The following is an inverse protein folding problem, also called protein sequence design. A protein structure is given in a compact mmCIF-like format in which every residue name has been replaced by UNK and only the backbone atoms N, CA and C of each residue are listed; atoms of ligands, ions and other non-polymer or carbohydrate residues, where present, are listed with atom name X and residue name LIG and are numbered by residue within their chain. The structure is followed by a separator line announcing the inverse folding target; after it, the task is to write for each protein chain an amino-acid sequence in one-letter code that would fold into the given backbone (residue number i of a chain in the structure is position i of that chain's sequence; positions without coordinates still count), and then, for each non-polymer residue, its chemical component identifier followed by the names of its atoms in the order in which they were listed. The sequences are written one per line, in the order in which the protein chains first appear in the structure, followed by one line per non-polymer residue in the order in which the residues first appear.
data_IF_321764257702
#
_entry.id   IF_321764257702
#
_cell.length_a   1.000
_cell.length_b   1.000
_cell.length_c   1.000
_cell.angle_alpha   90.00
_cell.angle_beta   90.00
_cell.angle_gamma   90.00
#
_symmetry.space_group_name_H-M   'P 1'
#
loop_
_entity.id
_entity.type
_entity.pdbx_description
1 polymer ?
#
# COMPACT_ATOMS: atom_id res chain seq x y z
N UNK A 1 18.55 -2.09 -18.80
CA UNK A 1 17.02 -2.59 -18.27
C UNK A 1 16.41 -3.53 -19.16
N UNK A 2 15.71 -4.43 -19.21
CA UNK A 2 15.39 -5.34 -20.12
C UNK A 2 13.65 -4.77 -19.98
N UNK A 3 13.28 -4.34 -21.45
CA UNK A 3 12.21 -3.79 -22.08
C UNK A 3 11.06 -4.68 -21.68
N UNK A 4 9.41 -4.56 -21.95
CA UNK A 4 8.47 -4.80 -21.54
C UNK A 4 8.12 -6.06 -22.45
N UNK A 5 8.60 -5.65 -23.49
CA UNK A 5 8.60 -6.74 -24.25
C UNK A 5 9.98 -7.98 -24.49
N UNK A 6 11.05 -7.62 -24.09
CA UNK A 6 12.39 -8.65 -24.13
C UNK A 6 11.70 -9.35 -22.60
N UNK A 7 11.22 -8.73 -21.64
CA UNK A 7 10.71 -9.89 -20.64
C UNK A 7 10.03 -10.75 -21.37
N UNK A 8 8.80 -10.44 -21.81
CA UNK A 8 8.05 -11.04 -22.16
C UNK A 8 8.47 -12.57 -23.14
N UNK A 9 8.98 -12.58 -23.74
CA UNK A 9 9.51 -12.99 -24.87
C UNK A 9 10.74 -14.06 -24.05
N UNK A 10 11.27 -13.46 -23.01
CA UNK A 10 12.30 -14.74 -22.18
C UNK A 10 11.39 -15.80 -21.14
N UNK A 11 10.01 -15.20 -20.59
CA UNK A 11 9.24 -16.16 -20.07
C UNK A 11 8.22 -16.74 -21.10
N UNK A 12 8.93 -16.76 -22.82
CA UNK A 12 7.51 -17.65 -23.43
C UNK A 12 7.34 -18.69 -23.05
N UNK A 13 8.61 -19.60 -22.53
CA UNK A 13 8.42 -20.88 -22.92
C UNK A 13 8.36 -21.61 -21.55
N UNK A 14 8.42 -20.53 -20.37
CA UNK A 14 8.49 -21.20 -18.97
C UNK A 14 6.84 -21.38 -18.22
N UNK A 15 6.84 -22.24 -17.74
CA UNK A 15 5.63 -22.37 -17.21
C UNK A 15 5.59 -21.23 -15.44
N UNK A 16 5.64 -19.92 -15.53
CA UNK A 16 6.50 -19.16 -14.36
C UNK A 16 4.79 -18.62 -13.54
N UNK A 17 4.19 -18.37 -14.35
CA UNK A 17 2.17 -18.06 -13.87
C UNK A 17 1.63 -19.19 -13.30
N UNK A 18 1.73 -19.84 -12.09
CA UNK A 18 1.63 -20.88 -11.46
C UNK A 18 -0.13 -20.49 -11.46
N UNK A 19 -0.92 -22.03 -12.28
CA UNK A 19 -3.04 -21.89 -12.04
C UNK A 19 -3.08 -20.90 -13.29
N UNK A 20 -1.88 -20.61 -14.18
CA UNK A 20 -2.65 -20.00 -15.49
C UNK A 20 -1.53 -20.48 -16.84
N UNK A 21 -2.22 -20.17 -17.81
CA UNK A 21 -1.88 -20.82 -18.98
C UNK A 21 -0.91 -19.71 -19.88
N UNK A 22 0.09 -19.89 -19.46
CA UNK A 22 1.31 -19.26 -20.09
C UNK A 22 1.34 -18.73 -21.16
N UNK A 23 0.99 -19.61 -21.94
CA UNK A 23 0.76 -19.20 -23.80
C UNK A 23 -0.14 -18.58 -23.32
N UNK A 24 -1.65 -18.68 -23.29
CA UNK A 24 -2.35 -17.97 -23.12
C UNK A 24 -2.35 -16.40 -23.06
N UNK A 25 -1.58 -16.12 -21.59
CA UNK A 25 -1.23 -15.07 -21.28
C UNK A 25 -0.16 -14.31 -21.96
N UNK A 26 0.94 -14.86 -22.86
CA UNK A 26 1.57 -14.44 -23.87
C UNK A 26 0.75 -14.01 -25.28
N UNK A 27 -0.31 -14.93 -25.54
CA UNK A 27 -0.78 -14.44 -26.79
C UNK A 27 -1.77 -13.36 -26.57
N UNK A 28 -2.21 -13.08 -25.54
CA UNK A 28 -2.97 -11.79 -25.26
C UNK A 28 -2.55 -10.81 -25.24
N UNK A 29 -1.23 -10.83 -24.62
CA UNK A 29 -0.37 -10.13 -24.86
C UNK A 29 0.08 -9.39 -26.20
N UNK A 30 0.78 -10.02 -26.96
CA UNK A 30 0.93 -9.90 -28.29
C UNK A 30 -0.11 -9.16 -28.84
N UNK A 31 -1.09 -9.58 -28.95
CA UNK A 31 -2.59 -9.57 -29.78
C UNK A 31 -2.99 -7.75 -29.13
N UNK A 32 -2.99 -8.06 -28.06
CA UNK A 32 -3.18 -6.57 -27.39
C UNK A 32 -2.31 -5.30 -27.51
N UNK A 33 -1.26 -5.39 -27.57
CA UNK A 33 0.65 -4.91 -28.06
C UNK A 33 0.31 -4.48 -29.76
N UNK A 34 -0.12 -5.25 -30.63
CA UNK A 34 -0.22 -5.11 -31.77
C UNK A 34 -1.43 -4.19 -32.01
N UNK A 35 -2.76 -4.29 -31.38
CA UNK A 35 -3.99 -3.31 -31.60
C UNK A 35 -3.67 -1.87 -31.26
N UNK A 36 -2.93 -1.73 -29.75
CA UNK A 36 -2.61 -0.38 -29.24
C UNK A 36 -1.55 -0.13 -29.95
N UNK A 37 -0.59 -0.75 -30.73
CA UNK A 37 0.41 -0.47 -31.73
C UNK A 37 -0.15 0.37 -32.95
N UNK A 38 -1.34 -0.32 -33.27
CA UNK A 38 -1.65 0.30 -34.97
C UNK A 38 -2.60 1.22 -34.12
N UNK A 39 -3.33 1.58 -33.10
CA UNK A 39 -4.20 2.83 -32.53
C UNK A 39 -3.07 4.13 -32.26
N UNK A 40 -1.89 3.78 -31.93
CA UNK A 40 -0.91 4.84 -31.70
C UNK A 40 0.21 5.46 -32.95
N UNK A 41 -0.31 4.45 -34.45
CA UNK A 41 0.27 4.90 -35.53
C UNK A 41 -0.45 5.92 -36.28
N UNK A 42 -1.44 6.55 -35.51
CA UNK A 42 -2.17 7.62 -35.78
C UNK A 42 -1.19 9.07 -35.41
N UNK A 43 -0.67 9.09 -34.48
CA UNK A 43 -0.24 10.16 -33.73
C UNK A 43 -0.06 9.44 -32.31
N UNK A 44 -0.88 10.20 -31.22
CA UNK A 44 -1.04 10.10 -29.93
C UNK A 44 -0.95 8.93 -29.27
N UNK A 45 -0.15 8.25 -28.61
CA UNK A 45 -0.36 6.99 -28.10
C UNK A 45 -1.66 7.19 -27.13
N UNK A 46 -2.64 6.10 -27.03
CA UNK A 46 -4.14 6.29 -26.31
C UNK A 46 -4.02 6.20 -24.78
N UNK A 47 -4.51 7.12 -24.08
CA UNK A 47 -4.93 6.72 -22.95
C UNK A 47 -5.78 5.55 -22.09
N UNK A 48 -5.04 4.56 -21.50
CA UNK A 48 -5.73 3.30 -21.53
C UNK A 48 -6.21 3.14 -19.86
N UNK A 49 -7.55 3.04 -20.16
CA UNK A 49 -7.84 3.03 -18.71
C UNK A 49 -8.29 1.23 -18.59
N UNK A 50 -7.24 0.74 -17.29
CA UNK A 50 -7.00 -0.75 -16.96
C UNK A 50 -7.57 -1.11 -16.00
N UNK A 51 -8.85 -1.94 -15.53
CA UNK A 51 -9.75 -2.32 -14.68
C UNK A 51 -10.59 -3.58 -14.90
N UNK A 52 -9.49 -4.97 -15.37
CA UNK A 52 -9.40 -5.67 -15.58
C UNK A 52 -9.74 -6.48 -14.82
N UNK A 53 -10.92 -7.94 -14.25
CA UNK A 53 -10.94 -8.60 -12.85
C UNK A 53 -10.21 -10.02 -12.92
N UNK A 54 -10.08 -10.41 -14.57
CA UNK A 54 -9.62 -11.21 -14.16
C UNK A 54 -8.04 -11.68 -14.09
N UNK A 55 -7.12 -12.20 -13.20
CA UNK A 55 -5.72 -11.57 -13.18
C UNK A 55 -4.85 -11.72 -14.30
N UNK A 56 -4.86 -13.09 -15.37
CA UNK A 56 -4.23 -13.10 -16.41
C UNK A 56 -4.39 -12.06 -17.75
N UNK A 57 -5.53 -11.39 -17.56
CA UNK A 57 -6.04 -9.91 -18.81
C UNK A 57 -5.21 -9.01 -18.22
N UNK A 58 -5.70 -8.84 -16.61
CA UNK A 58 -5.14 -7.37 -16.32
C UNK A 58 -3.40 -7.16 -16.34
N UNK A 59 -2.77 -8.23 -16.47
CA UNK A 59 -1.46 -8.43 -16.03
C UNK A 59 -0.92 -8.41 -17.93
N UNK A 60 -1.59 -9.34 -19.00
CA UNK A 60 -1.03 -8.92 -20.55
C UNK A 60 -1.47 -7.94 -20.33
N UNK A 61 -2.65 -7.18 -20.85
CA UNK A 61 -3.30 -6.11 -20.93
C UNK A 61 -1.97 -4.76 -20.21
N UNK A 62 -1.89 -4.68 -19.23
CA UNK A 62 -0.80 -3.83 -18.38
C UNK A 62 0.78 -3.95 -19.42
N UNK A 63 1.41 -5.28 -19.91
CA UNK A 63 2.38 -5.34 -20.50
C UNK A 63 2.20 -4.72 -21.74
N UNK A 64 1.09 -5.06 -22.76
CA UNK A 64 1.14 -4.96 -23.98
C UNK A 64 0.94 -3.24 -24.39
N UNK A 65 0.16 -2.64 -23.12
CA UNK A 65 -0.14 -0.76 -23.07
C UNK A 65 1.56 -0.19 -22.57
N UNK A 66 2.57 -1.10 -21.70
CA UNK A 66 3.52 -0.54 -21.22
C UNK A 66 4.36 -0.76 -22.85
N UNK A 67 4.41 -1.53 -23.46
CA UNK A 67 5.11 -1.98 -24.83
C UNK A 67 4.56 -1.21 -25.80
N UNK A 68 3.64 -0.95 -26.10
CA UNK A 68 2.90 -0.08 -26.98
C UNK A 68 3.51 1.89 -26.85
N UNK A 69 4.08 1.78 -25.48
CA UNK A 69 4.09 3.51 -25.17
C UNK A 69 2.96 3.95 -24.80
N UNK A 70 1.90 3.46 -24.23
CA UNK A 70 0.66 3.60 -24.12
C UNK A 70 0.37 4.42 -22.62
N UNK A 71 -0.24 5.14 -21.92
CA UNK A 71 0.16 5.73 -20.73
C UNK A 71 -1.53 4.93 -20.19
N UNK A 72 -0.91 4.13 -18.90
CA UNK A 72 -1.44 3.67 -18.83
C UNK A 72 -2.35 4.00 -17.21
N UNK A 73 -3.53 3.58 -16.72
CA UNK A 73 -4.06 3.82 -15.46
C UNK A 73 -4.65 2.91 -15.17
N UNK A 74 -3.88 2.46 -13.73
CA UNK A 74 -4.42 0.88 -13.12
C UNK A 74 -5.75 1.24 -12.12
N UNK A 75 -7.02 1.20 -12.50
CA UNK A 75 -7.92 1.21 -11.78
C UNK A 75 -9.31 -0.31 -11.02
N UNK A 76 -9.35 0.31 -9.81
CA UNK A 76 -10.11 -1.03 -9.51
C UNK A 76 -11.60 -0.88 -10.08
N UNK A 77 -11.78 -2.33 -10.51
CA UNK A 77 -13.08 -2.51 -11.64
C UNK A 77 -14.36 -2.48 -10.41
N UNK A 78 -13.88 -2.61 -9.11
CA UNK A 78 -15.05 -2.70 -8.39
C UNK A 78 -15.18 -1.05 -7.52
N UNK A 79 -15.16 -0.09 -8.27
CA UNK A 79 -15.37 1.46 -7.40
C UNK A 79 -16.44 1.74 -8.11
N UNK A 80 -17.32 2.46 -7.02
CA UNK A 80 -18.95 2.86 -7.45
C UNK A 80 -18.47 3.76 -8.03
N UNK A 81 -20.02 4.17 -8.38
CA UNK A 81 -19.81 5.09 -9.52
C UNK A 81 -19.87 6.91 -9.05
N UNK A 82 -19.36 7.40 -7.87
CA UNK A 82 -18.88 8.00 -7.95
C UNK A 82 -17.32 8.61 -7.83
N UNK A 83 -17.11 7.34 -7.71
CA UNK A 83 -15.25 7.13 -7.80
C UNK A 83 -15.04 7.04 -9.67
N UNK A 84 -15.78 6.18 -10.03
CA UNK A 84 -15.71 6.14 -11.68
C UNK A 84 -15.97 7.56 -12.90
N UNK A 85 -16.96 8.05 -11.91
CA UNK A 85 -17.30 9.95 -12.32
C UNK A 85 -15.92 10.64 -12.09
N UNK A 86 -15.35 10.49 -10.75
CA UNK A 86 -13.84 11.64 -10.70
C UNK A 86 -13.15 11.06 -11.71
N UNK A 87 -13.00 9.37 -12.07
CA UNK A 87 -11.57 8.90 -12.57
C UNK A 87 -12.01 9.40 -14.62
N UNK A 88 -12.99 9.19 -14.68
CA UNK A 88 -13.79 9.94 -16.17
C UNK A 88 -13.39 10.77 -16.44
N UNK A 89 -13.62 12.23 -15.45
CA UNK A 89 -13.48 13.53 -15.60
C UNK A 89 -12.13 13.49 -15.13
N UNK A 90 -11.45 13.13 -14.79
CA UNK A 90 -9.60 13.18 -14.23
C UNK A 90 -9.15 12.78 -15.82
N UNK A 91 -9.34 11.42 -16.21
CA UNK A 91 -8.56 10.98 -17.12
C UNK A 91 -9.11 11.38 -18.46
N UNK A 92 -10.07 11.39 -19.01
CA UNK A 92 -10.78 11.21 -20.01
C UNK A 92 -10.28 10.36 -20.92
N UNK A 93 -10.17 9.00 -20.99
CA UNK A 93 -9.01 7.79 -21.68
C UNK A 93 -9.86 7.42 -22.61
N UNK A 94 -9.34 7.45 -24.28
CA UNK A 94 -9.41 6.79 -25.72
C UNK A 94 -9.67 5.13 -25.60
N UNK A 95 -9.29 4.15 -24.36
CA UNK A 95 -9.40 3.15 -24.45
C UNK A 95 -9.68 2.63 -23.03
N UNK A 96 -10.79 1.60 -23.02
CA UNK A 96 -11.05 0.97 -21.42
C UNK A 96 -11.43 -0.06 -22.04
N UNK A 97 -10.13 -0.98 -20.74
CA UNK A 97 -10.10 -2.54 -20.83
C UNK A 97 -11.06 -3.17 -19.57
N UNK A 98 -11.64 -3.90 -19.42
CA UNK A 98 -12.14 -4.95 -18.27
C UNK A 98 -13.61 -4.51 -17.55
N UNK A 99 -13.73 -3.37 -18.51
CA UNK A 99 -15.40 -2.58 -18.11
C UNK A 99 -16.41 -3.18 -19.45
N UNK A 100 -17.08 -3.66 -19.14
CA UNK A 100 -17.87 -4.18 -20.24
C UNK A 100 -18.82 -2.75 -21.15
N UNK A 101 -18.54 -2.39 -21.74
CA UNK A 101 -19.42 -1.00 -22.80
C UNK A 101 -20.74 -0.89 -22.32
N UNK A 102 -21.49 -2.02 -21.49
CA UNK A 102 -23.05 -1.71 -21.71
C UNK A 102 -23.76 -0.44 -20.08
N UNK A 103 -22.84 -0.08 -19.40
CA UNK A 103 -23.62 1.07 -18.20
C UNK A 103 -22.60 2.64 -18.10
N UNK A 104 -21.53 2.63 -19.36
CA UNK A 104 -21.28 3.82 -19.24
C UNK A 104 -20.87 4.62 -20.67
N UNK A 105 -21.76 5.27 -21.09
CA UNK A 105 -22.23 5.73 -22.86
C UNK A 105 -20.23 6.39 -22.96
N UNK A 106 -19.62 5.70 -23.79
CA UNK A 106 -18.27 5.68 -24.75
C UNK A 106 -18.51 7.45 -25.17
N UNK A 107 -18.48 8.52 -24.49
CA UNK A 107 -18.34 9.47 -24.84
C UNK A 107 -17.05 9.77 -25.56
N UNK A 108 -16.59 10.05 -26.83
CA UNK A 108 -15.49 9.94 -27.59
C UNK A 108 -15.25 11.41 -27.21
N UNK A 109 -14.43 12.01 -26.21
CA UNK A 109 -14.43 13.66 -25.52
C UNK A 109 -13.70 14.27 -26.65
N UNK A 110 -14.44 15.55 -26.96
CA UNK A 110 -14.11 16.79 -27.90
C UNK A 110 -12.59 17.43 -27.20
N UNK A 111 -11.74 16.66 -27.21
CA UNK A 111 -10.21 16.81 -26.97
C UNK A 111 -10.38 18.99 -26.02
N UNK A 112 -9.71 18.72 -25.14
CA UNK A 112 -10.02 19.63 -23.86
C UNK A 112 -8.44 19.80 -24.20
N UNK A 113 -7.43 20.42 -24.11
CA UNK A 113 -6.06 20.26 -24.31
C UNK A 113 -5.15 20.28 -22.69
N UNK A 114 -5.70 18.89 -22.06
CA UNK A 114 -4.80 19.06 -21.17
C UNK A 114 -3.29 18.19 -22.08
N UNK A 115 -2.48 18.99 -21.45
CA UNK A 115 -1.08 17.94 -22.21
C UNK A 115 -1.24 17.00 -22.03
N UNK A 116 -1.32 16.11 -23.16
CA UNK A 116 -1.16 14.16 -22.85
C UNK A 116 -0.35 13.94 -22.34
N UNK A 117 -0.02 12.94 -20.74
CA UNK A 117 0.84 12.63 -20.40
C UNK A 117 2.23 12.09 -21.34
N UNK A 118 3.20 11.98 -21.15
CA UNK A 118 4.31 11.51 -21.95
C UNK A 118 4.24 10.17 -22.36
N UNK A 119 4.43 9.46 -23.31
CA UNK A 119 3.98 8.02 -23.32
C UNK A 119 5.63 7.28 -22.64
N UNK A 120 4.62 6.34 -22.12
CA UNK A 120 5.43 5.25 -20.92
C UNK A 120 5.00 5.66 -19.75
N UNK A 121 3.81 6.10 -19.43
CA UNK A 121 3.53 6.28 -17.93
C UNK A 121 2.80 5.65 -18.00
N UNK A 122 2.79 5.06 -16.19
CA UNK A 122 2.05 3.90 -15.63
C UNK A 122 1.72 4.85 -14.44
N UNK A 123 0.08 4.82 -14.27
CA UNK A 123 -0.30 5.67 -13.71
C UNK A 123 -1.29 4.65 -12.21
N UNK A 124 -0.38 4.71 -11.02
CA UNK A 124 -0.85 4.11 -10.22
C UNK A 124 -1.96 4.76 -9.08
N UNK A 125 -3.20 4.23 -8.88
CA UNK A 125 -4.05 4.86 -8.33
C UNK A 125 -3.75 4.95 -6.66
N UNK A 126 -3.80 6.21 -5.72
CA UNK A 126 -3.59 6.47 -4.36
C UNK A 126 -4.38 6.99 -3.62
N UNK A 127 -4.81 5.91 -2.89
CA UNK A 127 -5.87 7.11 -1.57
C UNK A 127 -5.29 7.92 -1.33
N UNK A 128 -5.63 9.48 -1.94
CA UNK A 128 -5.36 10.57 -1.03
C UNK A 128 -6.74 10.92 0.62
N UNK A 129 -6.17 11.28 1.71
CA UNK A 129 -6.63 12.07 2.38
C UNK A 129 -7.47 12.58 2.58
N UNK A 130 -7.73 13.53 1.06
CA UNK A 130 -8.67 14.69 0.65
C UNK A 130 -10.20 13.72 -0.08
N UNK A 131 -10.11 12.40 0.04
CA UNK A 131 -11.49 11.75 -1.10
C UNK A 131 -11.16 11.93 -2.17
N UNK A 132 -9.86 12.89 -2.93
CA UNK A 132 -10.33 12.67 -4.26
C UNK A 132 -9.44 11.62 -4.70
N UNK A 133 -9.75 11.24 -6.37
CA UNK A 133 -8.82 10.21 -6.47
C UNK A 133 -7.58 10.61 -7.62
N UNK A 134 -6.43 10.03 -7.07
CA UNK A 134 -5.06 10.57 -7.81
C UNK A 134 -4.17 9.81 -8.24
N UNK A 135 -3.66 9.85 -9.02
CA UNK A 135 -2.71 8.76 -9.95
C UNK A 135 -1.23 8.87 -9.61
N UNK A 136 -0.22 8.31 -8.87
CA UNK A 136 1.25 8.38 -8.87
C UNK A 136 1.57 8.14 -10.35
N UNK A 137 2.35 9.02 -11.01
CA UNK A 137 2.81 8.80 -12.31
C UNK A 137 4.24 8.36 -12.08
N UNK A 138 4.50 6.90 -12.60
CA UNK A 138 5.33 6.34 -12.97
C UNK A 138 5.87 5.93 -14.22
N UNK A 139 7.39 5.04 -14.26
CA UNK A 139 7.30 4.50 -15.54
C UNK A 139 7.77 3.08 -15.12
N UNK A 140 8.18 2.36 -16.32
CA UNK A 140 8.91 1.00 -16.64
C UNK A 140 9.97 1.26 -15.59
N UNK A 141 10.89 2.30 -16.29
CA UNK A 141 12.44 2.72 -15.43
C UNK A 141 12.23 2.58 -13.54
N UNK A 142 11.10 3.48 -13.34
CA UNK A 142 10.86 3.36 -12.11
C UNK A 142 10.49 2.42 -11.06
N UNK A 143 9.49 1.61 -12.05
CA UNK A 143 9.00 0.12 -11.16
C UNK A 143 10.55 -0.86 -11.09
N UNK A 144 11.51 -0.72 -12.61
CA UNK A 144 12.39 -1.79 -11.88
C UNK A 144 13.37 -1.12 -11.42
N UNK A 145 13.34 0.06 -11.32
CA UNK A 145 14.40 0.13 -10.39
C UNK A 145 14.09 -0.45 -8.80
N UNK A 146 12.54 -0.25 -8.12
CA UNK A 146 12.42 -0.88 -7.13
C UNK A 146 12.39 -2.27 -6.91
N UNK A 147 12.27 -2.84 -8.17
CA UNK A 147 12.64 -4.45 -8.24
C UNK A 147 14.17 -4.65 -8.17
N UNK A 148 14.80 -3.38 -8.66
CA UNK A 148 16.07 -4.44 -8.62
C UNK A 148 16.99 -3.79 -7.40
N UNK A 149 16.62 -3.15 -6.22
CA UNK A 149 16.85 -2.70 -5.21
C UNK A 149 16.26 -3.41 -3.98
N UNK A 150 14.99 -4.09 -4.29
CA UNK A 150 14.65 -5.50 -4.11
C UNK A 150 15.64 -6.55 -3.62
N UNK A 151 16.05 -7.00 -5.50
CA UNK A 151 17.19 -7.85 -5.51
C UNK A 151 18.15 -7.92 -4.57
N UNK A 152 19.10 -6.89 -4.90
CA UNK A 152 20.39 -6.30 -4.20
C UNK A 152 20.16 -6.47 -2.84
N UNK A 153 19.03 -6.28 -1.93
CA UNK A 153 19.01 -6.14 -0.58
C UNK A 153 18.85 -7.56 -0.30
N UNK A 154 17.64 -8.31 -0.93
CA UNK A 154 17.81 -9.63 -0.49
C UNK A 154 18.87 -10.39 -0.88
N UNK A 155 19.63 -10.33 -1.95
CA UNK A 155 20.83 -10.72 -2.30
C UNK A 155 20.55 -11.64 -3.73
N UNK A 156 19.61 -11.27 -4.24
CA UNK A 156 18.48 -12.91 -4.72
C UNK A 156 18.52 -12.32 -6.23
N UNK A 157 18.64 -12.86 -7.46
CA UNK A 157 18.23 -13.22 -8.91
C UNK A 157 16.87 -13.49 -9.78
N UNK A 158 16.31 -14.55 -8.77
CA UNK A 158 15.23 -14.90 -9.37
C UNK A 158 14.15 -14.47 -8.48
N UNK A 159 13.05 -13.62 -8.35
CA UNK A 159 11.91 -13.41 -7.36
C UNK A 159 10.65 -14.48 -7.51
N UNK A 160 10.23 -15.48 -6.78
CA UNK A 160 9.33 -16.12 -6.41
C UNK A 160 8.40 -15.08 -5.76
N UNK A 161 7.10 -15.24 -6.01
CA UNK A 161 5.78 -13.74 -5.54
C UNK A 161 4.09 -14.96 -5.31
N UNK A 162 4.12 -15.15 -4.06
CA UNK A 162 2.41 -15.72 -3.98
C UNK A 162 1.72 -14.17 -3.80
N UNK A 163 1.26 -14.03 -4.72
CA UNK A 163 0.37 -12.74 -5.25
C UNK A 163 -0.71 -12.82 -4.50
N UNK A 164 -1.09 -12.11 -3.10
CA UNK A 164 -2.82 -11.98 -2.77
C UNK A 164 -3.44 -10.93 -2.55
N UNK A 165 -2.71 -9.86 -3.19
CA UNK A 165 -3.19 -8.19 -3.22
C UNK A 165 -3.46 -8.27 -4.41
N UNK A 166 -4.42 -7.08 -4.68
CA UNK A 166 -4.73 -6.75 -5.77
C UNK A 166 -3.86 -6.05 -6.77
N UNK A 167 -4.14 -6.17 -7.98
CA UNK A 167 -2.90 -6.06 -9.33
C UNK A 167 -2.71 -4.45 -9.45
N UNK A 168 -4.10 -4.01 -9.67
CA UNK A 168 -4.11 -2.61 -9.98
C UNK A 168 -3.76 -1.58 -8.63
N UNK A 169 -3.21 -2.11 -7.16
CA UNK A 169 -2.53 -1.24 -6.14
C UNK A 169 -1.47 -1.58 -6.58
N UNK A 170 -0.32 -1.07 -6.26
CA UNK A 170 1.13 -1.06 -6.15
C UNK A 170 1.95 -2.25 -5.17
N UNK A 171 1.50 -2.67 -4.73
CA UNK A 171 1.38 -3.68 -3.48
C UNK A 171 1.37 -5.18 -4.18
N UNK A 172 0.21 -5.33 -5.23
CA UNK A 172 0.22 -6.26 -6.58
C UNK A 172 0.58 -6.21 -7.38
N UNK A 173 0.86 -5.12 -7.85
CA UNK A 173 1.66 -5.03 -9.29
C UNK A 173 3.30 -5.06 -8.95
N UNK A 174 3.52 -5.15 -7.88
CA UNK A 174 5.37 -4.72 -7.70
C UNK A 174 5.62 -6.41 -7.34
N UNK A 175 4.85 -7.14 -6.87
CA UNK A 175 4.76 -8.38 -6.99
C UNK A 175 4.71 -8.66 -7.93
N UNK A 176 4.09 -9.13 -9.28
CA UNK A 176 4.22 -9.28 -10.74
C UNK A 176 5.69 -8.88 -11.19
N UNK A 177 6.25 -7.48 -11.27
CA UNK A 177 7.23 -6.55 -11.48
C UNK A 177 8.08 -7.75 -11.22
N UNK A 178 8.48 -8.01 -9.87
CA UNK A 178 9.75 -8.69 -9.33
C UNK A 178 9.62 -10.17 -10.20
N UNK A 179 8.49 -10.57 -10.24
CA UNK A 179 8.77 -12.25 -10.85
C UNK A 179 9.07 -11.83 -12.31
N UNK A 180 7.87 -11.12 -12.76
CA UNK A 180 8.04 -10.98 -14.40
C UNK A 180 9.70 -10.75 -14.85
N UNK A 181 10.17 -9.53 -14.48
CA UNK A 181 11.44 -8.66 -14.62
C UNK A 181 12.93 -9.47 -14.19
N UNK A 182 12.55 -10.84 -13.50
CA UNK A 182 13.45 -11.61 -12.61
C UNK A 182 13.61 -13.22 -13.33
N UNK A 183 12.82 -13.45 -14.19
CA UNK A 183 12.17 -14.64 -14.75
C UNK A 183 11.95 -15.32 -13.95
N UNK A 184 11.15 -14.62 -12.67
CA UNK A 184 10.97 -15.61 -11.16
C UNK A 184 9.59 -16.29 -11.62
N UNK A 185 8.89 -17.27 -10.82
CA UNK A 185 7.41 -17.76 -10.75
C UNK A 185 6.62 -17.06 -9.58
N UNK A 186 5.48 -16.74 -10.44
CA UNK A 186 4.37 -16.00 -10.17
C UNK A 186 3.11 -16.70 -9.67
N UNK A 187 2.58 -16.91 -8.08
CA UNK A 187 1.29 -17.45 -7.74
C UNK A 187 0.71 -16.31 -7.78
N UNK A 188 -0.55 -16.44 -8.50
CA UNK A 188 -1.98 -15.43 -7.65
C UNK A 188 -3.24 -16.11 -7.32
N UNK A 189 -3.41 -15.57 -6.22
CA UNK A 189 -4.99 -16.16 -5.76
C UNK A 189 -5.68 -15.27 -4.82
N UNK A 190 -6.79 -15.34 -4.63
CA UNK A 190 -7.36 -13.78 -3.97
C UNK A 190 -7.25 -14.02 -2.30
N UNK A 191 -6.99 -13.26 -1.38
CA UNK A 191 -6.92 -13.76 -0.40
C UNK A 191 -7.62 -14.31 0.47
N UNK A 192 -8.95 -14.19 0.18
CA UNK A 192 -10.36 -14.71 0.51
C UNK A 192 -10.20 -16.86 0.15
N UNK A 193 -9.88 -16.56 -0.93
CA UNK A 193 -9.75 -18.27 -1.15
C UNK A 193 -8.62 -18.81 -0.43
N UNK A 194 -7.43 -18.16 -0.19
CA UNK A 194 -6.67 -18.76 1.33
C UNK A 194 -7.37 -18.83 2.40
N UNK A 195 -8.20 -18.08 2.83
CA UNK A 195 -8.77 -17.75 4.23
C UNK A 195 -9.75 -19.13 4.40
N UNK A 196 -10.45 -19.84 3.24
CA UNK A 196 -11.09 -21.10 3.21
C UNK A 196 -10.13 -21.96 3.16
N UNK A 197 -9.15 -22.22 3.27
CA UNK A 197 -7.91 -23.18 3.05
C UNK A 197 -7.85 -23.94 1.59
N UNK A 198 -8.26 -22.83 0.51
CA UNK A 198 -7.88 -23.65 -0.81
C UNK A 198 -7.01 -22.97 -1.56
N UNK A 199 -5.77 -23.86 -1.28
CA UNK A 199 -4.48 -23.03 -1.46
C UNK A 199 -3.75 -23.34 -2.70
N UNK A 200 -3.30 -22.60 -3.49
CA UNK A 200 -2.17 -23.29 -4.68
C UNK A 200 -1.30 -23.83 -4.49
N UNK A 201 -1.21 -25.16 -4.79
CA UNK A 201 0.17 -26.22 -4.02
C UNK A 201 1.27 -25.09 -4.93
N UNK A 202 2.34 -24.68 -4.08
CA UNK A 202 3.61 -24.42 -4.30
C UNK A 202 4.50 -24.85 -2.70
N UNK A 203 6.01 -24.38 -3.35
CA UNK A 203 6.54 -24.88 -2.13
C UNK A 203 7.28 -23.47 -1.82
N UNK A 204 6.55 -23.08 -0.69
CA UNK A 204 6.75 -21.59 0.21
C UNK A 204 7.91 -21.09 0.59
N UNK A 205 8.65 -22.36 0.73
CA UNK A 205 10.14 -21.77 1.42
C UNK A 205 10.91 -21.18 -0.05
N UNK A 206 10.10 -21.22 -1.42
CA UNK A 206 11.10 -20.02 -2.56
C UNK A 206 10.47 -19.36 -2.76
N UNK A 207 9.19 -19.00 -2.17
CA UNK A 207 8.22 -17.51 -2.62
C UNK A 207 7.93 -16.96 -1.57
N UNK A 208 8.08 -15.63 -1.95
CA UNK A 208 7.78 -13.99 -0.91
C UNK A 208 6.48 -13.66 -1.38
N UNK A 209 5.76 -13.96 0.19
CA UNK A 209 4.68 -13.39 -0.04
C UNK A 209 4.16 -11.55 0.96
N UNK A 210 3.52 -10.93 0.67
CA UNK A 210 3.33 -9.80 0.51
C UNK A 210 1.96 -9.81 1.48
N UNK A 211 1.26 -9.04 2.82
CA UNK A 211 0.47 -9.17 3.49
C UNK A 211 0.35 -7.83 3.90
N UNK A 212 -0.92 -7.18 4.45
CA UNK A 212 -1.46 -6.08 4.94
C UNK A 212 -1.70 -6.64 6.70
N UNK A 213 -1.52 -5.83 7.95
CA UNK A 213 -1.81 -5.97 9.38
C UNK A 213 -2.76 -6.97 9.18
N UNK A 214 -3.86 -6.32 8.86
CA UNK A 214 -5.20 -7.63 8.94
C UNK A 214 -5.39 -8.80 8.42
N UNK A 215 -4.57 -8.99 7.09
CA UNK A 215 -4.48 -9.80 6.76
C UNK A 215 -3.47 -10.95 7.80
N UNK A 216 -2.38 -10.60 7.89
CA UNK A 216 -1.71 -11.69 8.90
C UNK A 216 -2.49 -11.62 10.51
N UNK A 217 -3.85 -10.74 10.48
CA UNK A 217 -4.14 -10.93 11.86
C UNK A 217 -5.23 -12.16 11.70
N UNK A 218 -5.47 -12.23 10.56
CA UNK A 218 -6.79 -13.35 9.91
C UNK A 218 -5.84 -15.05 9.94
N UNK A 219 -4.54 -14.97 9.22
CA UNK A 219 -3.93 -16.11 9.37
C UNK A 219 -3.26 -16.11 10.38
N UNK A 220 -3.05 -15.69 11.06
CA UNK A 220 -2.53 -16.06 12.68
C UNK A 220 -3.82 -16.65 14.00
N UNK A 221 -5.03 -16.26 13.20
CA UNK A 221 -6.22 -17.05 13.85
C UNK A 221 -6.58 -18.15 13.54
N UNK A 222 -5.96 -19.18 12.61
CA UNK A 222 -6.23 -19.60 12.27
C UNK A 222 -4.74 -21.23 12.09
N UNK A 223 -4.52 -22.22 12.65
CA UNK A 223 -3.25 -22.88 13.15
C UNK A 223 -3.07 -23.44 11.84
N UNK A 224 -3.82 -23.86 10.45
CA UNK A 224 -3.54 -24.26 9.35
C UNK A 224 -2.65 -23.24 8.71
N UNK A 225 -3.32 -21.90 8.51
CA UNK A 225 -2.77 -21.27 7.49
C UNK A 225 -2.38 -20.30 8.73
N UNK A 226 -1.67 -20.70 9.91
CA UNK A 226 -0.37 -20.35 10.72
C UNK A 226 0.99 -21.26 10.40
N UNK A 227 1.02 -22.07 9.81
CA UNK A 227 1.36 -23.20 9.65
C UNK A 227 2.11 -22.91 8.15
N UNK A 228 1.26 -23.15 7.54
CA UNK A 228 1.35 -22.92 5.92
C UNK A 228 1.76 -21.67 6.08
N UNK A 229 1.92 -20.31 6.47
CA UNK A 229 2.82 -18.73 6.21
C UNK A 229 3.95 -19.07 7.16
N UNK A 230 4.73 -19.91 7.96
CA UNK A 230 5.49 -19.92 8.67
C UNK A 230 6.35 -20.87 7.60
N UNK A 231 5.88 -21.42 6.45
CA UNK A 231 7.24 -21.92 5.37
C UNK A 231 7.40 -21.08 4.46
N UNK A 232 6.86 -20.11 4.20
CA UNK A 232 7.49 -18.83 3.20
C UNK A 232 8.97 -18.45 3.90
N UNK A 233 9.72 -18.24 2.41
CA UNK A 233 10.89 -17.44 2.67
C UNK A 233 10.73 -16.37 3.37
N UNK A 234 9.80 -15.83 2.85
CA UNK A 234 9.78 -14.41 3.14
C UNK A 234 8.34 -13.93 3.28
N UNK A 235 7.49 -13.38 4.04
CA UNK A 235 6.52 -12.87 4.93
C UNK A 235 6.55 -11.04 4.56
N UNK A 236 6.79 -10.50 3.53
CA UNK A 236 6.65 -8.55 3.08
C UNK A 236 5.53 -8.44 4.20
N UNK A 237 5.56 -7.27 5.14
CA UNK A 237 4.49 -6.87 6.04
C UNK A 237 4.29 -5.54 5.77
N UNK A 238 3.19 -4.65 5.47
CA UNK A 238 3.38 -3.44 4.78
C UNK A 238 2.22 -2.49 5.15
N UNK A 239 1.86 -1.74 4.18
CA UNK A 239 0.44 -0.96 4.19
C UNK A 239 -0.22 -0.04 5.31
N UNK A 240 0.30 -0.65 6.42
CA UNK A 240 -0.34 0.36 7.50
C UNK A 240 0.97 -0.35 8.90
N UNK A 241 0.59 0.64 10.18
CA UNK A 241 1.25 0.18 11.20
C UNK A 241 0.66 -1.24 11.35
N UNK A 242 1.92 -2.15 11.73
CA UNK A 242 1.55 -3.39 12.92
C UNK A 242 1.72 -3.26 14.18
N UNK A 243 0.63 -3.32 14.50
CA UNK A 243 1.10 -3.19 16.64
C UNK A 243 1.76 -4.61 17.11
N UNK A 244 2.48 -4.11 18.39
CA UNK A 244 3.27 -5.29 18.61
C UNK A 244 2.66 -6.62 19.34
N UNK A 245 1.59 -6.97 19.67
CA UNK A 245 0.81 -8.33 19.55
C UNK A 245 0.96 -8.88 18.55
N UNK A 246 0.45 -8.51 16.95
CA UNK A 246 0.48 -9.40 16.57
C UNK A 246 1.99 -9.66 15.93
N UNK A 247 3.32 -8.58 16.12
CA UNK A 247 4.58 -9.03 15.78
C UNK A 247 4.96 -9.65 16.84
N UNK A 248 4.95 -10.27 18.01
CA UNK A 248 4.85 -10.90 19.31
C UNK A 248 4.64 -12.39 18.99
N UNK A 249 2.65 -12.39 18.44
CA UNK A 249 2.26 -13.58 18.04
C UNK A 249 2.98 -14.10 16.64
N UNK A 250 3.80 -13.41 15.34
CA UNK A 250 4.27 -13.95 14.45
C UNK A 250 5.24 -14.34 14.61
N UNK A 251 6.42 -13.99 15.87
CA UNK A 251 7.50 -14.33 16.21
C UNK A 251 7.35 -15.47 17.02
N UNK A 252 6.33 -15.56 17.72
CA UNK A 252 6.01 -17.11 18.47
C UNK A 252 5.71 -18.21 17.78
N UNK A 253 5.12 -17.87 15.99
CA UNK A 253 4.98 -18.92 15.51
C UNK A 253 6.36 -18.91 14.27
N UNK A 254 7.49 -18.27 14.50
CA UNK A 254 8.85 -18.37 13.98
C UNK A 254 7.92 -17.54 12.06
N UNK A 255 7.49 -17.14 12.26
CA UNK A 255 7.11 -16.61 10.54
C UNK A 255 7.96 -15.54 10.62
N UNK A 256 8.70 -16.18 9.34
CA UNK A 256 10.02 -15.22 8.67
C UNK A 256 9.46 -13.41 8.11
N UNK A 257 8.66 -12.51 9.00
CA UNK A 257 8.29 -11.57 8.65
C UNK A 257 9.39 -10.58 8.24
N UNK A 258 9.08 -9.65 7.27
CA UNK A 258 10.05 -8.88 6.95
C UNK A 258 9.00 -7.41 7.01
N UNK A 259 8.61 -6.37 8.30
CA UNK A 259 8.01 -4.84 8.15
C UNK A 259 8.62 -4.31 7.12
N UNK A 260 8.03 -3.76 6.58
CA UNK A 260 8.51 -2.34 5.06
C UNK A 260 7.61 -1.17 5.37
N UNK A 261 8.16 -0.61 4.90
CA UNK A 261 8.38 1.22 5.16
C UNK A 261 7.96 1.21 3.25
N UNK A 262 7.00 1.72 2.66
CA UNK A 262 6.85 2.04 1.29
C UNK A 262 5.36 2.53 1.16
N UNK A 263 5.46 3.12 -0.04
CA UNK A 263 4.31 3.67 -0.62
C UNK A 263 4.09 3.68 -2.14
N UNK A 264 3.05 4.12 -2.74
CA UNK A 264 2.66 3.95 -4.25
C UNK A 264 3.40 5.02 -4.67
N UNK A 265 4.12 6.12 -4.28
CA UNK A 265 4.92 7.50 -4.77
C UNK A 265 6.40 6.54 -4.89
N UNK A 266 6.67 5.75 -3.81
CA UNK A 266 7.65 4.95 -4.14
C UNK A 266 7.94 3.90 -4.97
N UNK A 267 7.39 3.43 -5.69
CA UNK A 267 7.18 1.71 -6.09
C UNK A 267 7.56 0.70 -5.30
N UNK A 268 6.75 0.65 -3.89
CA UNK A 268 6.68 -0.12 -3.03
C UNK A 268 7.20 0.34 -2.11
N UNK A 269 8.17 -0.72 -1.28
CA UNK A 269 9.25 -0.41 -0.37
C UNK A 269 10.39 -0.31 -0.74
N UNK A 270 10.79 1.01 0.38
CA UNK A 270 12.10 1.56 0.42
C UNK A 270 12.83 1.33 1.76
N UNK A 271 12.32 0.73 2.28
CA UNK A 271 13.21 0.02 3.71
C UNK A 271 12.04 -0.87 3.94
N UNK A 272 13.23 -2.04 4.73
CA UNK A 272 12.55 -3.01 4.99
C UNK A 272 13.48 -3.76 6.21
N UNK A 273 12.84 -4.46 7.14
CA UNK A 273 13.44 -5.35 8.14
C UNK A 273 13.84 -6.69 7.98
N UNK A 274 14.79 -7.63 7.70
CA UNK A 274 15.17 -8.55 7.41
C UNK A 274 14.36 -9.73 8.64
N UNK A 275 14.09 -10.82 7.60
CA UNK A 275 13.31 -11.89 8.81
C UNK A 275 14.05 -12.49 9.73
N UNK A 276 15.57 -12.49 9.64
CA UNK A 276 16.24 -12.76 10.81
C UNK A 276 16.46 -11.83 11.91
N UNK A 277 16.46 -10.32 11.21
CA UNK A 277 16.46 -9.45 12.82
C UNK A 277 15.19 -9.36 13.56
N UNK A 278 13.75 -9.05 12.45
CA UNK A 278 12.68 -9.59 13.14
C UNK A 278 12.35 -10.77 14.22
N UNK A 279 13.17 -12.23 13.78
CA UNK A 279 12.98 -13.03 14.64
C UNK A 279 14.21 -13.46 16.11
N UNK A 280 14.96 -12.02 15.64
CA UNK A 280 15.80 -11.65 16.66
C UNK A 280 15.17 -10.83 17.53
N UNK A 281 13.98 -10.41 17.15
CA UNK A 281 13.40 -9.30 18.44
C UNK A 281 13.33 -7.58 17.85
N UNK A 282 13.99 -7.51 17.12
CA UNK A 282 14.16 -5.94 16.27
C UNK A 282 12.61 -5.36 16.10
N UNK A 283 12.39 -4.52 16.13
CA UNK A 283 11.22 -3.69 15.87
C UNK A 283 11.76 -2.29 15.42
N UNK A 284 11.23 -2.62 14.07
CA UNK A 284 11.46 -1.26 13.02
C UNK A 284 11.24 -1.06 11.87
N UNK A 285 10.99 -0.54 10.40
CA UNK A 285 10.79 -0.74 9.27
C UNK A 285 11.86 -0.77 8.74
N UNK A 286 13.28 -1.31 9.48
CA UNK A 286 14.81 -2.22 8.63
C UNK A 286 15.49 -1.11 8.32
N UNK A 287 16.58 -1.48 7.40
CA UNK A 287 17.39 -0.99 6.55
C UNK A 287 16.96 -0.36 5.67
N UNK A 288 17.25 0.63 4.90
CA UNK A 288 16.96 1.56 3.27
C UNK A 288 17.19 0.44 2.68
N UNK A 289 16.65 0.37 1.37
CA UNK A 289 17.20 -0.27 0.25
C UNK A 289 18.17 0.11 -0.79
N UNK A 290 18.94 -0.55 -1.46
CA UNK A 290 20.01 0.35 -2.27
C UNK A 290 19.84 1.28 -3.15
N UNK A 291 18.55 1.25 -3.63
CA UNK A 291 18.30 2.35 -4.80
C UNK A 291 17.62 3.42 -4.36
N UNK A 292 17.16 3.61 -3.16
CA UNK A 292 16.40 4.84 -2.45
C UNK A 292 17.80 5.26 -1.29
N UNK A 293 17.60 6.73 -0.94
CA UNK A 293 18.26 7.11 0.78
C UNK A 293 17.47 7.97 1.23
N UNK A 294 17.34 7.86 2.36
CA UNK A 294 16.52 8.52 3.37
C UNK A 294 17.12 9.01 3.95
N UNK A 295 16.80 10.75 4.73
CA UNK A 295 17.31 12.20 5.57
C UNK A 295 16.38 11.84 6.27
N UNK A 296 16.57 12.17 7.36
CA UNK A 296 15.71 12.83 8.50
C UNK A 296 15.83 14.64 8.92
N UNK A 297 14.75 15.12 8.49
CA UNK A 297 15.15 16.90 8.81
C UNK A 297 14.19 17.50 9.49
N UNK A 298 14.79 18.72 10.11
CA UNK A 298 13.62 19.39 10.86
C UNK A 298 12.55 20.41 9.87
N UNK A 299 12.38 20.90 10.71
CA UNK A 299 11.30 21.92 9.66
C UNK A 299 11.86 23.17 8.71
N UNK A 300 13.07 23.23 9.02
CA UNK A 300 13.83 24.08 8.62
C UNK A 300 14.84 23.91 7.32
N UNK A 301 14.55 22.01 7.25
CA UNK A 301 14.83 21.28 6.22
C UNK A 301 16.43 20.75 6.43
N UNK A 302 17.10 21.38 7.93
CA UNK A 302 18.50 20.59 8.41
C UNK A 302 18.16 19.07 8.52
N UNK A 303 19.13 18.64 8.57
CA UNK A 303 19.56 17.11 8.73
C UNK A 303 19.62 16.34 10.04
N UNK A 304 19.05 16.03 10.64
CA UNK A 304 18.98 15.17 12.35
C UNK A 304 20.05 14.33 12.03
N UNK A 305 20.55 14.42 13.74
CA UNK A 305 21.20 13.52 14.35
C UNK A 305 20.47 11.74 14.29
N UNK A 306 20.89 10.45 14.41
CA UNK A 306 20.61 9.36 14.53
C UNK A 306 19.25 9.55 15.95
N UNK A 307 18.35 8.86 15.79
CA UNK A 307 17.73 8.75 17.48
C UNK A 307 16.50 10.26 17.43
N UNK A 308 16.66 11.02 16.39
CA UNK A 308 16.51 12.49 16.62
C UNK A 308 14.79 12.07 15.71
N UNK A 309 13.99 12.73 16.26
CA UNK A 309 12.70 12.58 15.16
C UNK A 309 12.25 13.90 14.23
N UNK A 310 11.96 13.65 12.88
CA UNK A 310 11.92 14.85 12.03
C UNK A 310 11.48 14.35 10.21
N UNK A 311 11.23 15.22 9.90
CA UNK A 311 9.96 14.87 8.67
C UNK A 311 10.72 13.90 7.55
N UNK A 312 10.33 12.88 6.91
CA UNK A 312 11.02 12.18 5.78
C UNK A 312 11.20 12.64 4.87
N UNK A 313 12.42 12.86 4.46
CA UNK A 313 12.90 13.16 3.07
C UNK A 313 13.30 12.10 2.33
N UNK A 314 12.66 11.40 0.94
CA UNK A 314 13.01 10.21 0.27
C UNK A 314 13.57 10.59 -1.15
N UNK A 315 14.85 10.03 -1.00
CA UNK A 315 15.62 10.48 -2.66
C UNK A 315 15.64 8.88 -3.11
N UNK A 316 15.14 8.63 -4.05
CA UNK A 316 14.97 6.79 -5.05
C UNK A 316 14.72 7.06 -6.61
N UNK A 317 15.56 6.32 -6.54
CA UNK A 317 15.45 5.98 -8.25
C UNK A 317 13.94 5.38 -9.05
N UNK A 318 13.51 4.97 -8.00
CA UNK A 318 11.63 4.45 -7.19
C UNK A 318 10.44 5.37 -7.78
N UNK A 319 11.15 6.76 -7.47
CA UNK A 319 9.96 7.59 -7.01
C UNK A 319 9.08 8.08 -8.19
N UNK A 320 8.07 8.39 -7.89
CA UNK A 320 6.95 8.66 -9.06
C UNK A 320 7.12 10.17 -9.18
N UNK A 321 7.09 10.11 -10.93
CA UNK A 321 7.59 11.86 -11.35
C UNK A 321 6.37 12.95 -10.60
N UNK A 322 5.51 12.40 -10.35
CA UNK A 322 4.60 13.33 -9.46
C UNK A 322 3.13 12.72 -9.66
N UNK A 323 1.94 13.65 -9.39
CA UNK A 323 0.63 12.90 -9.32
C UNK A 323 -0.57 13.89 -10.85
N UNK A 324 -0.39 13.03 -11.59
CA UNK A 324 -1.71 13.12 -12.58
C UNK A 324 -2.43 14.32 -12.30
N UNK A 325 -2.62 15.29 -13.51
CA UNK A 325 -2.05 15.30 -14.83
C UNK A 325 -0.33 16.00 -14.44
N UNK A 326 -0.14 16.31 -13.53
CA UNK A 326 1.02 17.12 -13.28
C UNK A 326 2.28 16.42 -12.42
N UNK A 327 3.15 16.56 -13.73
CA UNK A 327 4.95 16.07 -13.39
C UNK A 327 5.60 16.78 -12.23
N UNK A 328 6.31 16.48 -11.69
CA UNK A 328 7.47 17.34 -10.62
C UNK A 328 8.38 17.42 -12.02
N UNK A 329 8.59 18.85 -12.24
CA UNK A 329 10.07 19.09 -13.23
C UNK A 329 11.22 19.19 -11.86
N UNK A 330 12.17 18.84 -12.11
CA UNK A 330 13.28 18.96 -11.35
C UNK A 330 13.28 18.85 -9.76
N UNK A 331 12.59 17.91 -9.34
CA UNK A 331 12.91 18.09 -8.15
C UNK A 331 12.95 16.47 -7.65
N UNK A 332 14.32 16.72 -7.08
CA UNK A 332 15.61 15.30 -6.58
C UNK A 332 14.46 14.41 -4.95
N UNK A 333 14.04 15.27 -4.55
CA UNK A 333 13.52 15.03 -3.17
C UNK A 333 12.12 15.02 -2.99
N UNK A 334 11.71 13.71 -2.10
CA UNK A 334 10.00 13.85 -2.17
C UNK A 334 10.22 13.98 -0.77
N UNK A 335 9.77 15.01 0.02
CA UNK A 335 9.00 15.07 1.49
C UNK A 335 7.96 14.71 1.37
N UNK A 336 7.55 14.01 2.49
CA UNK A 336 6.44 12.94 2.62
C UNK A 336 5.72 14.19 3.97
N UNK A 337 4.64 13.20 4.47
CA UNK A 337 3.70 13.69 5.54
C UNK A 337 3.99 12.58 6.64
N UNK A 338 5.17 11.99 6.41
CA UNK A 338 5.58 10.74 7.80
C UNK A 338 6.72 11.50 8.27
N UNK A 339 5.95 11.16 9.69
CA UNK A 339 7.57 11.43 11.20
C UNK A 339 8.21 10.41 10.99
N UNK A 340 9.33 9.98 11.36
CA UNK A 340 10.61 8.90 11.58
C UNK A 340 11.85 9.46 11.90
N UNK A 341 12.67 8.23 12.34
CA UNK A 341 13.84 8.60 12.73
C UNK A 341 14.97 7.37 12.46
N UNK A 342 15.80 7.82 11.68
CA UNK A 342 17.02 6.32 11.57
C UNK A 342 17.96 6.26 13.12
N UNK A 343 17.89 4.98 13.59
CA UNK A 343 18.71 4.65 14.88
C UNK A 343 20.08 5.02 14.38
N UNK A 344 20.92 4.27 15.68
CA UNK A 344 22.26 4.45 15.27
C UNK A 344 22.66 3.37 14.21
N UNK A 345 22.18 2.09 13.69
CA UNK A 345 22.25 1.44 13.00
C UNK A 345 21.91 1.82 11.94
N UNK A 346 21.44 2.89 11.31
CA UNK A 346 20.56 3.34 10.40
C UNK A 346 19.28 2.55 9.73
N UNK A 347 18.56 1.93 10.63
CA UNK A 347 17.45 1.34 10.55
C UNK A 347 16.23 2.41 10.94
N UNK A 348 15.60 2.35 9.53
CA UNK A 348 13.93 3.19 9.99
C UNK A 348 12.76 3.29 10.84
N UNK A 349 12.90 4.06 11.54
CA UNK A 349 11.37 3.70 12.61
C UNK A 349 10.86 4.86 12.18
N UNK A 350 9.25 4.41 12.10
CA UNK A 350 8.01 5.39 11.67
C UNK A 350 7.45 5.91 12.84
N UNK A 351 6.96 7.32 13.32
CA UNK A 351 6.48 7.33 14.64
C UNK A 351 4.84 7.65 14.30
N UNK A 352 4.72 8.30 12.90
CA UNK A 352 3.48 8.75 12.49
C UNK A 352 3.53 9.53 10.93
N UNK A 353 2.02 10.23 11.39
CA UNK A 353 2.14 11.33 9.93
C UNK A 353 1.75 12.40 10.95
N UNK A 354 2.27 14.16 10.71
CA UNK A 354 2.45 15.30 10.90
C UNK A 354 0.98 15.58 10.92
N UNK A 355 0.42 15.40 9.61
CA UNK A 355 -1.14 15.61 9.42
C UNK A 355 -1.96 14.90 10.63
N UNK A 356 -1.68 14.09 11.14
CA UNK A 356 -2.35 12.80 12.41
C UNK A 356 -1.84 13.32 13.29
N UNK A 357 -1.15 14.23 13.58
CA UNK A 357 -0.72 14.85 14.87
C UNK A 357 -1.90 15.74 15.78
N UNK A 358 -1.77 15.46 16.67
CA UNK A 358 -2.81 15.97 17.54
C UNK A 358 -2.19 16.56 18.74
N UNK A 359 -2.88 17.68 18.63
CA UNK A 359 -2.03 18.53 19.40
C UNK A 359 -2.64 18.68 20.76
N UNK A 360 -2.71 18.61 21.87
CA UNK A 360 -3.50 18.37 23.08
C UNK A 360 -2.50 19.00 24.26
N UNK A 361 -2.90 20.61 25.12
CA UNK A 361 -2.39 20.94 26.19
C UNK A 361 -0.90 20.76 26.06
N UNK A 362 -0.63 21.49 24.27
CA UNK A 362 0.90 21.75 23.99
C UNK A 362 1.66 20.92 23.53
N UNK A 363 1.26 19.63 24.04
CA UNK A 363 1.83 18.19 23.51
C UNK A 363 1.63 17.61 22.01
N UNK A 364 2.80 17.64 21.31
CA UNK A 364 2.26 16.32 19.97
C UNK A 364 1.77 15.02 20.16
N UNK A 365 0.52 14.80 19.73
CA UNK A 365 0.52 13.13 20.17
C UNK A 365 0.40 12.40 18.84
N UNK A 366 0.89 11.50 18.52
CA UNK A 366 1.19 10.80 17.36
C UNK A 366 0.24 9.58 17.66
N UNK A 367 -1.41 9.45 17.00
CA UNK A 367 -2.05 8.32 17.18
C UNK A 367 -2.42 7.11 17.30
N UNK A 368 -0.96 7.01 16.38
CA UNK A 368 -0.19 5.26 16.35
C UNK A 368 0.20 4.76 17.36
N UNK A 369 0.77 5.68 17.81
CA UNK A 369 1.41 5.24 19.53
C UNK A 369 0.44 5.06 20.29
N UNK A 370 -0.77 5.66 20.68
CA UNK A 370 -2.10 5.26 21.46
C UNK A 370 -2.92 4.10 20.25
N UNK A 371 -3.30 4.31 19.32
CA UNK A 371 -3.62 2.91 18.85
C UNK A 371 -3.14 1.82 18.69
N UNK A 372 -1.98 1.41 18.84
CA UNK A 372 -1.12 0.47 19.19
C UNK A 372 -1.36 -0.24 20.61
N UNK A 373 -1.15 1.08 21.36
CA UNK A 373 -1.37 0.57 23.17
C UNK A 373 -2.87 0.29 23.49
N UNK A 374 -4.18 0.43 23.15
CA UNK A 374 -5.02 0.23 22.77
C UNK A 374 -5.03 -1.39 22.02
N UNK A 375 -4.78 -1.31 20.96
CA UNK A 375 -4.95 -2.66 20.29
C UNK A 375 -4.18 -3.73 21.17
N UNK A 376 -3.09 -3.54 21.76
CA UNK A 376 -2.23 -3.87 22.94
C UNK A 376 -3.17 -4.46 24.29
N UNK A 377 -4.07 -3.85 24.25
CA UNK A 377 -5.64 -4.79 25.41
C UNK A 377 -5.93 -6.00 24.76
N UNK A 378 -5.78 -5.98 23.64
CA UNK A 378 -6.97 -7.18 22.89
C UNK A 378 -8.43 -6.81 23.18
N UNK A 379 -8.67 -5.71 23.96
CA UNK A 379 -9.96 -5.78 24.25
C UNK A 379 -11.01 -4.84 22.96
N UNK A 380 -9.90 -4.16 21.78
CA UNK A 380 -10.69 -3.80 20.65
C UNK A 380 -10.78 -4.51 19.59
N UNK A 381 -11.56 -4.82 18.93
CA UNK A 381 -11.34 -5.62 17.25
C UNK A 381 -10.73 -4.42 16.30
N UNK A 382 -10.76 -3.15 16.77
CA UNK A 382 -10.53 -1.98 15.75
C UNK A 382 -10.66 -1.18 16.42
N UNK A 383 -9.93 0.27 15.98
CA UNK A 383 -9.52 1.42 16.49
C UNK A 383 -8.79 2.51 15.73
N UNK A 384 -9.72 3.94 16.03
CA UNK A 384 -8.62 4.96 15.46
C UNK A 384 -9.05 5.96 16.77
N UNK A 385 -7.76 6.97 16.75
CA UNK A 385 -7.58 7.71 17.96
C UNK A 385 -7.50 9.19 17.08
N UNK A 386 -8.00 10.08 17.09
CA UNK A 386 -8.47 11.29 16.28
C UNK A 386 -8.29 12.73 17.40
N UNK A 387 -8.19 13.35 16.95
CA UNK A 387 -7.97 14.74 17.72
C UNK A 387 -9.38 15.73 17.35
N UNK A 388 -10.15 16.27 18.21
CA UNK A 388 -11.84 17.15 18.50
C UNK A 388 -11.13 18.09 18.51
N UNK A 389 -11.73 19.55 18.33
CA UNK A 389 -11.41 21.03 18.83
C UNK A 389 -12.09 20.78 20.06
N UNK A 390 -11.27 21.71 21.40
CA UNK A 390 -11.50 21.35 22.71
C UNK A 390 -11.09 22.57 23.41
N UNK A 391 -11.92 23.47 24.02
CA UNK A 391 -12.09 24.68 24.55
C UNK A 391 -10.40 24.86 25.58
N UNK A 392 -10.50 23.77 26.36
CA UNK A 392 -9.52 23.75 27.55
C UNK A 392 -7.70 23.39 26.72
N UNK A 393 -8.23 22.11 25.89
CA UNK A 393 -6.89 21.58 25.62
C UNK A 393 -6.33 21.94 23.98
N UNK A 394 -7.28 22.76 23.07
CA UNK A 394 -7.46 22.69 21.73
C UNK A 394 -7.45 22.01 20.94
N UNK A 395 -7.24 20.35 21.26
CA UNK A 395 -7.57 19.07 20.57
C UNK A 395 -7.42 18.14 21.70
N UNK A 396 -9.19 17.76 21.71
CA UNK A 396 -9.21 16.41 22.80
C UNK A 396 -9.22 14.96 22.43
N UNK A 397 -7.94 14.26 23.07
CA UNK A 397 -8.40 13.40 22.40
C UNK A 397 -9.29 11.67 22.35
N UNK A 398 -9.83 11.79 21.12
CA UNK A 398 -10.79 10.54 21.15
C UNK A 398 -10.51 9.28 20.49
N UNK A 399 -11.07 8.55 21.35
CA UNK A 399 -10.77 7.09 20.86
C UNK A 399 -12.18 6.52 20.05
N UNK A 400 -11.98 6.46 18.87
CA UNK A 400 -13.17 5.62 18.17
C UNK A 400 -13.18 4.28 17.94
N UNK A 401 -13.83 3.38 18.66
CA UNK A 401 -13.38 1.39 19.15
C UNK A 401 -14.19 0.56 18.48
N UNK A 402 -13.81 -0.38 17.81
CA UNK A 402 -15.30 -1.68 17.80
C UNK A 402 -14.87 -2.40 19.36
N UNK A 403 -15.61 -2.72 20.21
CA UNK A 403 -15.39 -3.63 21.04
C UNK A 403 -15.04 -5.09 20.68
N UNK A 404 -14.56 -5.86 21.20
CA UNK A 404 -14.42 -7.26 20.80
C UNK A 404 -15.23 -8.47 21.40
N UNK A 405 -15.46 -7.89 22.56
CA UNK A 405 -16.60 -8.40 23.61
C UNK A 405 -17.67 -7.21 24.23
N UNK A 406 -18.55 -7.70 24.68
CA UNK A 406 -20.09 -6.72 24.58
C UNK A 406 -19.78 -6.20 26.02
N UNK A 407 -19.10 -6.62 27.03
CA UNK A 407 -18.45 -6.40 28.19
C UNK A 407 -17.66 -5.26 28.07
N UNK A 408 -16.78 -5.20 26.93
CA UNK A 408 -16.03 -3.99 26.68
C UNK A 408 -16.07 -2.93 27.00
N UNK A 409 -15.52 -2.27 27.99
CA UNK A 409 -15.77 -0.92 28.53
C UNK A 409 -14.81 -0.02 27.87
N UNK A 410 -15.10 1.55 28.23
CA UNK A 410 -13.67 2.17 28.39
C UNK A 410 -13.21 2.15 29.07
N UNK A 411 -13.68 2.04 30.25
CA UNK A 411 -13.33 2.26 32.02
C UNK A 411 -12.09 0.76 32.08
N UNK A 412 -12.17 -0.37 31.40
CA UNK A 412 -11.70 -1.37 31.64
C UNK A 412 -10.28 -1.16 30.72
N UNK A 413 -10.53 -0.77 29.37
CA UNK A 413 -9.54 -0.44 28.49
C UNK A 413 -8.73 0.67 29.17
N UNK A 414 -9.00 2.43 29.62
CA UNK A 414 -8.19 2.98 30.54
C UNK A 414 -7.27 2.26 30.89
N UNK A 415 -7.89 1.44 32.14
CA UNK A 415 -7.35 1.20 33.45
C UNK A 415 -5.84 0.09 33.37
N UNK A 416 -5.91 -0.64 32.02
CA UNK A 416 -4.76 -1.46 31.36
C UNK A 416 -3.81 -0.18 30.37
N UNK A 417 -4.43 0.79 30.56
CA UNK A 417 -3.53 1.69 29.77
C UNK A 417 -2.76 2.61 30.99
N UNK A 418 -3.09 2.67 31.78
CA UNK A 418 -2.48 3.67 33.08
C UNK A 418 -1.18 3.44 33.10
N UNK A 419 -0.42 2.18 33.30
CA UNK A 419 0.67 2.10 33.55
C UNK A 419 1.60 1.57 31.93
N UNK A 420 1.04 1.40 31.01
CA UNK A 420 1.53 2.06 29.68
C UNK A 420 1.65 2.65 28.92
N UNK A 421 0.57 3.85 28.72
CA UNK A 421 0.98 5.34 28.59
C UNK A 421 0.41 6.63 29.93
N UNK A 422 0.90 8.02 29.40
CA UNK A 422 1.55 8.79 30.15
C UNK A 422 -0.13 9.44 30.48
N UNK A 423 -0.31 10.09 31.10
CA UNK A 423 -1.46 10.69 31.67
C UNK A 423 -2.63 11.36 30.23
N UNK A 424 -1.56 12.63 29.71
CA UNK A 424 -1.85 12.80 28.23
C UNK A 424 -2.29 12.50 27.38
N UNK A 425 -1.86 11.27 27.29
CA UNK A 425 -1.96 10.13 25.95
C UNK A 425 -3.07 9.32 25.98
N UNK A 426 -4.08 9.30 27.34
CA UNK A 426 -5.16 8.57 27.52
C UNK A 426 -6.48 9.09 26.99
N UNK A 427 -7.39 8.98 25.87
CA UNK A 427 -8.03 9.61 25.08
C UNK A 427 -8.99 9.73 26.34
N UNK A 428 -9.45 11.03 26.36
CA UNK A 428 -10.16 11.76 26.86
C UNK A 428 -11.93 10.93 26.80
N UNK A 429 -12.33 11.15 25.76
CA UNK A 429 -13.40 10.62 24.92
C UNK A 429 -13.22 9.06 24.20
N UNK A 430 -14.47 8.42 24.82
CA UNK A 430 -14.31 7.18 24.11
C UNK A 430 -15.45 6.52 23.65
N UNK A 431 -15.59 6.63 21.95
CA UNK A 431 -16.75 6.29 21.25
C UNK A 431 -16.76 4.96 20.80
N UNK A 432 -17.78 3.90 21.19
CA UNK A 432 -17.64 2.77 20.87
C UNK A 432 -18.86 2.56 19.23
N UNK A 433 -18.15 2.04 18.27
CA UNK A 433 -19.11 1.78 16.86
C UNK A 433 -18.77 -0.07 16.15
N UNK A 434 -20.17 0.04 15.35
CA UNK A 434 -20.05 -1.65 15.34
C UNK A 434 -19.28 -1.41 13.97
N UNK A 435 -18.64 -0.24 13.34
CA UNK A 435 -17.86 -0.54 12.41
C UNK A 435 -17.04 0.88 12.06
N UNK A 436 -15.62 0.84 11.54
CA UNK A 436 -14.95 2.10 11.14
C UNK A 436 -15.14 2.38 9.76
N UNK A 437 -15.31 3.11 9.27
CA UNK A 437 -15.50 3.91 8.03
C UNK A 437 -13.96 4.07 7.42
N UNK A 438 -13.94 3.00 6.13
CA UNK A 438 -12.68 3.15 5.64
C UNK A 438 -12.94 3.34 3.98
N UNK A 439 -11.88 4.10 3.35
CA UNK A 439 -12.17 3.99 2.14
C UNK A 439 -12.03 2.34 1.31
N UNK A 440 -11.79 2.69 -0.41
CA UNK A 440 -11.84 1.01 -1.22
C UNK A 440 -10.73 0.56 -0.85
N UNK A 441 -9.23 1.43 -0.17
CA UNK A 441 -8.45 0.66 -0.35
C UNK A 441 -8.07 0.52 1.39
N UNK A 442 -8.98 0.26 2.09
CA UNK A 442 -9.52 -0.26 3.37
C UNK A 442 -8.72 0.47 4.77
N UNK A 443 -8.19 1.92 3.84
CA UNK A 443 -7.70 2.89 5.08
C UNK A 443 -8.76 3.73 5.59
N UNK A 444 -8.30 3.82 6.75
CA UNK A 444 -9.64 4.80 7.96
C UNK A 444 -9.82 5.71 7.26
N UNK A 445 -11.33 6.58 7.28
CA UNK A 445 -11.59 7.74 6.94
C UNK A 445 -11.67 8.40 8.24
N UNK A 446 -10.68 9.10 8.09
CA UNK A 446 -10.31 10.07 9.71
C UNK A 446 -11.52 10.97 9.81
N UNK A 447 -11.81 12.06 8.31
CA UNK A 447 -12.79 12.89 8.52
C UNK A 447 -14.22 12.81 8.70
N UNK A 448 -14.82 11.57 7.92
CA UNK A 448 -15.70 10.82 8.76
C UNK A 448 -15.78 10.38 10.14
N UNK A 449 -14.68 10.08 10.35
CA UNK A 449 -14.92 10.01 12.19
C UNK A 449 -15.00 10.97 12.80
N UNK A 450 -13.91 12.49 12.61
CA UNK A 450 -14.31 13.30 13.43
C UNK A 450 -15.92 13.35 13.27
N UNK A 451 -16.64 13.63 11.66
CA UNK A 451 -18.05 14.45 11.87
C UNK A 451 -18.71 12.87 13.12
N UNK A 452 -18.59 11.98 12.86
CA UNK A 452 -18.89 10.63 14.04
C UNK A 452 -18.93 11.26 15.60
N UNK A 453 -17.94 11.68 15.34
CA UNK A 453 -17.35 12.14 17.06
C UNK A 453 -17.78 13.08 17.75
N UNK A 454 -18.07 14.75 16.76
CA UNK A 454 -18.50 15.69 17.03
C UNK A 454 -20.21 15.72 17.12
N UNK A 455 -20.95 14.81 16.68
CA UNK A 455 -22.34 14.41 16.56
C UNK A 455 -22.35 13.39 18.14
N UNK A 456 -21.89 12.40 18.12
CA UNK A 456 -21.89 11.54 19.16
C UNK A 456 -21.55 12.75 20.84
N UNK A 457 -20.88 13.92 20.60
CA UNK A 457 -20.74 14.45 21.81
C UNK A 457 -21.50 15.76 21.82
N UNK A 458 -21.98 16.23 20.86
CA UNK A 458 -23.15 17.40 21.07
C UNK A 458 -24.70 16.58 21.63
N UNK A 459 -25.06 15.26 21.24
CA UNK A 459 -25.82 14.44 21.29
C UNK A 459 -25.77 13.31 22.54
N UNK A 460 -25.14 13.37 23.28
CA UNK A 460 -24.43 12.56 24.04
C UNK A 460 -26.04 11.28 24.13
N UNK A 461 -25.97 10.01 23.95
CA UNK A 461 -27.33 9.05 24.08
C UNK A 461 -27.21 8.49 25.24
N UNK A 462 -28.20 9.61 26.26
CA UNK A 462 -28.72 9.51 27.70
C UNK A 462 -28.87 8.11 27.76
#
# INVERSE_FOLDING_TARGET
MERPLDCLNNLAQDDWLIGYDSNHFNQIAQELYLELTQLSASGTPPKIILAEREPLRFLASFIAACAANCPVFLCNHDWGTQEWQQVFDLVQPDVILGIGNREWGIGIGNGNNYQCPMPNHIMISTGGSSGQMKFAIHTWETLTASVQGFSDYFQIKQVNSFCVLPLYHVSGLMQFMRSFTTAGKLAIQPFKTVEFGNILNIKQSEYFISLVPTQLQRVLQNPELTEWLSQFNTVLLGGAPAWNELLEKARFHRIRLAPTYGMTETASQIATLKPDDFLGGKISSGQILPHAKITICNQQGEILNPNQIGNITIDAQSLALGYYPITRENQTDFQIDDLGFLDNQGHLNIVGRNSDKIITGGENIYPAEIESAIQATQMVADICVIGIPDKHWGQALTAIYIPKQSDTSALKIQTLLKDKLSKFKIPKYWIPQQSLPRNPQGKINRQQLQQIAIEFLQNPIT
#
